data_IF_340045791296
#
_entry.id   IF_340045791296
#
_cell.length_a   1.000
_cell.length_b   1.000
_cell.length_c   1.000
_cell.angle_alpha   90.00
_cell.angle_beta   90.00
_cell.angle_gamma   90.00
#
_symmetry.space_group_name_H-M   'P 1'
#
loop_
_entity.id
_entity.type
_entity.pdbx_description
1 polymer ?
#
# COMPACT_ATOMS: atom_id res chain seq x y z
N UNK A 1 2.16 17.44 -8.20
CA UNK A 1 3.25 16.65 -7.78
C UNK A 1 4.04 16.35 -6.50
N UNK A 2 3.74 17.03 -5.41
CA UNK A 2 4.94 17.60 -4.28
C UNK A 2 4.82 16.79 -3.04
N UNK A 3 3.81 16.70 -2.52
CA UNK A 3 3.46 16.08 -1.42
C UNK A 3 3.72 15.00 -1.16
N UNK A 4 3.49 13.34 -1.84
CA UNK A 4 4.08 12.28 -1.57
C UNK A 4 5.66 11.97 -1.41
N UNK A 5 6.61 12.92 -2.10
CA UNK A 5 7.88 12.90 -2.38
C UNK A 5 8.68 13.41 -1.10
N UNK A 6 7.54 14.24 -0.34
CA UNK A 6 8.07 14.74 0.73
C UNK A 6 7.97 14.03 2.22
N UNK A 7 6.40 13.32 1.59
CA UNK A 7 5.69 13.70 3.38
C UNK A 7 5.21 11.79 2.23
N UNK A 8 4.94 10.30 3.50
CA UNK A 8 4.88 9.54 2.86
C UNK A 8 2.73 9.59 2.67
N UNK A 9 2.08 8.93 2.22
CA UNK A 9 1.32 8.61 1.40
C UNK A 9 0.52 7.69 1.52
N UNK A 10 -0.50 6.83 2.18
CA UNK A 10 -1.14 6.06 1.77
C UNK A 10 -2.93 6.18 1.76
N UNK A 11 -3.16 4.95 0.26
CA UNK A 11 -4.53 5.48 -0.26
C UNK A 11 -5.21 4.04 0.27
N UNK A 12 -6.39 4.35 0.48
CA UNK A 12 -7.31 2.84 0.71
C UNK A 12 -8.38 3.05 -0.49
N UNK A 13 -8.59 2.57 -1.39
CA UNK A 13 -9.88 2.41 -2.42
C UNK A 13 -10.93 1.70 -2.30
N UNK A 14 -12.20 1.45 -2.71
CA UNK A 14 -13.16 0.96 -2.47
C UNK A 14 -13.65 0.75 -4.55
N UNK A 15 -14.47 -0.28 -4.48
CA UNK A 15 -14.90 -0.41 -5.95
C UNK A 15 -13.70 -0.96 -6.93
N UNK A 16 -12.35 -1.74 -6.24
CA UNK A 16 -11.29 -2.03 -7.26
C UNK A 16 -11.80 -3.22 -8.29
N UNK A 17 -12.54 -4.27 -7.87
CA UNK A 17 -13.21 -5.19 -8.46
C UNK A 17 -14.42 -4.71 -9.39
N UNK A 18 -14.40 -5.31 -10.42
CA UNK A 18 -15.92 -4.85 -11.05
C UNK A 18 -17.05 -5.26 -10.45
N UNK A 19 -17.32 -5.58 -9.37
CA UNK A 19 -18.65 -6.00 -8.91
C UNK A 19 -18.74 -4.86 -7.68
N UNK A 20 -17.86 -4.38 -7.21
CA UNK A 20 -17.38 -2.60 -6.51
C UNK A 20 -17.50 -2.03 -6.99
N UNK A 21 -16.79 -1.82 -8.30
CA UNK A 21 -16.65 -0.64 -9.16
C UNK A 21 -18.16 -0.09 -9.31
N UNK A 22 -19.14 -1.57 -9.94
CA UNK A 22 -20.27 -1.27 -9.89
C UNK A 22 -21.47 -0.89 -8.62
N UNK A 23 -21.09 -1.16 -8.09
CA UNK A 23 -22.02 -0.36 -6.53
C UNK A 23 -21.18 0.81 -5.98
N UNK A 24 -19.51 1.04 -6.29
CA UNK A 24 -19.37 2.32 -5.96
C UNK A 24 -19.93 3.52 -6.97
N UNK A 25 -19.56 3.46 -8.03
CA UNK A 25 -20.81 3.88 -8.92
C UNK A 25 -21.85 4.60 -8.83
N UNK A 26 -22.69 2.98 -8.25
CA UNK A 26 -24.41 2.89 -8.15
C UNK A 26 -24.77 4.44 -7.08
N UNK A 27 -23.44 4.25 -5.60
CA UNK A 27 -23.50 4.86 -4.69
C UNK A 27 -22.92 6.64 -4.89
N UNK A 28 -22.26 6.83 -5.60
CA UNK A 28 -21.51 8.17 -6.02
C UNK A 28 -22.36 8.87 -7.60
N UNK A 29 -22.85 8.09 -7.98
CA UNK A 29 -23.83 8.70 -9.09
C UNK A 29 -22.40 9.29 -10.40
N UNK A 30 -20.96 8.26 -9.76
CA UNK A 30 -20.05 8.84 -10.96
C UNK A 30 -19.58 7.35 -11.22
N UNK A 31 -18.99 7.84 -12.88
CA UNK A 31 -18.23 6.77 -13.43
C UNK A 31 -17.13 6.70 -13.26
N UNK A 32 -17.22 4.89 -12.37
CA UNK A 32 -16.32 4.35 -11.72
C UNK A 32 -15.10 4.32 -12.43
N UNK A 33 -13.88 5.09 -12.27
CA UNK A 33 -12.58 5.01 -13.05
C UNK A 33 -11.95 4.15 -13.59
N UNK A 34 -11.31 3.76 -14.04
CA UNK A 34 -10.66 2.10 -14.49
C UNK A 34 -9.30 2.33 -13.73
N UNK A 35 -9.65 1.00 -12.62
CA UNK A 35 -8.50 0.87 -11.59
C UNK A 35 -6.80 0.66 -12.07
N UNK A 36 -6.38 0.55 -13.15
CA UNK A 36 -5.35 0.20 -13.57
C UNK A 36 -4.50 1.54 -13.79
N UNK A 37 -5.87 2.92 -14.45
CA UNK A 37 -4.97 3.64 -14.70
C UNK A 37 -4.72 4.96 -13.15
N UNK A 38 -5.53 4.71 -12.18
CA UNK A 38 -5.64 4.79 -10.72
C UNK A 38 -4.31 4.60 -10.35
N UNK A 39 -4.36 3.05 -10.10
CA UNK A 39 -2.75 2.30 -9.80
C UNK A 39 -1.45 2.94 -9.96
N UNK A 40 -1.21 3.18 -11.56
CA UNK A 40 -0.31 3.62 -12.54
C UNK A 40 -0.07 5.53 -11.87
N UNK A 41 -1.31 5.81 -11.95
CA UNK A 41 -1.52 7.46 -11.10
C UNK A 41 -0.57 7.23 -9.79
N UNK A 42 -1.14 6.73 -9.07
CA UNK A 42 -0.99 6.27 -7.94
C UNK A 42 0.86 6.32 -7.43
N UNK A 43 0.90 4.94 -8.11
CA UNK A 43 2.01 4.55 -8.27
C UNK A 43 3.35 5.47 -9.02
N UNK A 44 3.14 6.44 -9.84
CA UNK A 44 3.71 7.29 -10.39
C UNK A 44 3.91 8.28 -9.25
N UNK A 45 2.83 8.72 -8.57
CA UNK A 45 2.97 9.82 -7.45
C UNK A 45 3.67 9.51 -6.06
N UNK A 46 4.01 8.36 -6.05
CA UNK A 46 4.84 7.93 -4.54
C UNK A 46 4.09 7.27 -4.15
N UNK A 47 2.62 6.83 -3.86
CA UNK A 47 1.98 6.69 -3.12
C UNK A 47 1.40 5.44 -2.78
N UNK A 48 1.65 4.97 -1.82
CA UNK A 48 1.55 3.70 -0.98
C UNK A 48 0.27 3.27 -1.49
N UNK A 49 -1.06 2.68 -2.28
CA UNK A 49 -1.75 1.66 -2.16
C UNK A 49 -2.06 0.73 -1.58
N UNK A 50 -2.85 0.27 -0.84
CA UNK A 50 -3.34 -0.85 0.06
C UNK A 50 -5.19 -0.88 0.15
N UNK A 51 -4.91 -2.97 0.14
CA UNK A 51 -5.85 -3.05 -0.14
C UNK A 51 -7.30 -2.74 0.93
N UNK A 52 -7.15 -3.10 2.00
CA UNK A 52 -7.68 -2.62 3.69
C UNK A 52 -7.66 -1.59 4.47
N UNK A 53 -8.47 -1.21 5.35
CA UNK A 53 -8.39 -0.35 6.02
C UNK A 53 -7.66 -1.35 7.40
N UNK A 54 -7.25 -2.80 7.07
CA UNK A 54 -6.30 -2.92 8.55
C UNK A 54 -5.04 -3.39 7.92
N UNK A 55 -4.66 -2.88 6.38
CA UNK A 55 -3.60 -2.43 6.20
C UNK A 55 -3.09 -1.07 5.98
N UNK A 56 -3.97 -0.15 5.69
CA UNK A 56 -3.62 0.82 6.28
C UNK A 56 -3.28 1.47 6.84
N UNK A 57 -4.17 0.74 8.44
CA UNK A 57 -3.29 1.08 10.05
C UNK A 57 -2.00 0.56 9.66
N UNK A 58 -1.93 -0.66 9.61
CA UNK A 58 -0.59 -1.48 9.68
C UNK A 58 0.53 -0.67 9.02
N UNK A 59 0.32 0.10 8.01
CA UNK A 59 1.44 1.10 7.14
C UNK A 59 1.92 1.97 7.87
N UNK A 60 0.27 2.67 8.49
CA UNK A 60 0.77 4.15 9.01
C UNK A 60 1.87 4.11 10.14
N UNK A 61 1.49 3.10 11.07
CA UNK A 61 2.49 3.19 12.04
C UNK A 61 3.77 3.21 11.57
N UNK A 62 4.36 2.31 11.10
CA UNK A 62 5.88 2.34 11.06
C UNK A 62 5.92 3.87 10.10
N UNK A 63 5.54 4.19 9.43
CA UNK A 63 5.61 5.33 8.71
C UNK A 63 5.73 6.70 9.52
N UNK A 64 5.10 6.69 10.50
CA UNK A 64 4.72 7.38 11.54
C UNK A 64 6.03 7.88 12.49
N UNK A 65 6.91 6.55 12.84
CA UNK A 65 7.55 6.35 13.95
C UNK A 65 8.92 6.54 13.72
N UNK A 66 9.07 5.75 11.98
CA UNK A 66 10.31 5.49 11.87
C UNK A 66 10.85 6.47 10.42
N UNK A 67 12.35 7.01 10.71
CA UNK A 67 13.39 7.51 10.08
C UNK A 67 13.11 7.08 8.39
N UNK A 68 13.20 7.85 7.43
CA UNK A 68 13.57 7.43 6.16
C UNK A 68 14.64 6.35 5.73
N UNK A 69 14.52 5.50 5.48
CA UNK A 69 15.22 3.96 5.51
C UNK A 69 15.65 4.53 3.82
N UNK A 70 16.99 4.80 3.46
CA UNK A 70 17.91 4.77 2.00
C UNK A 70 18.60 3.37 1.60
N UNK A 71 18.49 3.03 0.51
CA UNK A 71 19.03 1.64 0.05
C UNK A 71 18.73 0.78 0.54
N UNK A 72 18.95 -0.44 -0.67
CA UNK A 72 18.76 -1.77 -0.03
C UNK A 72 19.31 -2.99 0.57
N UNK A 73 19.60 -2.28 2.11
CA UNK A 73 20.03 -2.85 3.17
C UNK A 73 19.14 -3.36 4.46
N UNK A 74 18.77 -4.15 3.81
CA UNK A 74 18.08 -4.94 5.10
C UNK A 74 17.94 -5.95 5.75
N UNK A 75 17.91 -5.76 7.55
CA UNK A 75 18.23 -7.66 7.98
C UNK A 75 17.34 -7.50 8.96
N UNK A 76 16.78 -8.95 8.81
CA UNK A 76 15.86 -9.50 9.86
C UNK A 76 16.62 -10.45 11.33
N UNK A 77 16.25 -9.32 12.36
CA UNK A 77 16.71 -9.96 13.60
C UNK A 77 15.40 -10.92 14.00
N UNK A 78 15.20 -12.01 14.37
CA UNK A 78 14.57 -12.75 15.42
C UNK A 78 15.41 -13.72 16.17
N UNK A 79 14.35 -14.11 16.86
CA UNK A 79 14.57 -14.91 18.64
C UNK A 79 14.33 -16.36 18.19
N UNK A 80 13.69 -16.78 17.16
CA UNK A 80 13.49 -18.17 16.79
C UNK A 80 13.61 -18.15 15.17
N UNK A 81 13.38 -19.63 14.33
CA UNK A 81 13.54 -20.06 13.06
C UNK A 81 12.21 -19.58 12.36
N UNK A 82 10.95 -20.04 12.60
CA UNK A 82 9.35 -19.61 12.38
C UNK A 82 9.29 -18.19 11.97
N UNK A 83 9.24 -17.17 12.41
CA UNK A 83 8.86 -16.25 12.52
C UNK A 83 10.42 -15.76 11.53
N UNK A 84 11.46 -16.24 11.68
CA UNK A 84 12.24 -15.70 10.25
C UNK A 84 11.97 -16.28 8.95
N UNK A 85 11.35 -17.06 8.77
CA UNK A 85 11.69 -18.22 7.71
C UNK A 85 10.15 -17.24 7.55
N UNK A 86 9.05 -17.00 8.13
CA UNK A 86 8.05 -16.27 7.56
C UNK A 86 8.16 -14.54 7.04
N UNK A 87 8.95 -14.06 7.61
CA UNK A 87 9.06 -12.77 7.43
C UNK A 87 10.13 -13.12 5.67
N UNK A 88 11.08 -13.74 5.69
CA UNK A 88 11.71 -13.80 4.27
C UNK A 88 10.69 -14.58 3.44
N UNK A 89 9.70 -15.02 3.39
CA UNK A 89 8.78 -15.51 2.70
C UNK A 89 8.00 -14.56 2.39
N UNK A 90 7.45 -13.68 3.50
CA UNK A 90 6.88 -12.67 2.81
C UNK A 90 7.55 -11.59 1.80
N UNK A 91 8.60 -11.28 2.30
CA UNK A 91 9.49 -10.01 1.64
C UNK A 91 10.10 -10.36 0.62
N UNK A 92 10.32 -12.06 0.27
CA UNK A 92 10.26 -12.07 -1.24
C UNK A 92 9.25 -12.25 -2.25
N UNK A 93 8.49 -12.60 -1.21
CA UNK A 93 7.03 -12.40 -2.51
C UNK A 93 6.69 -11.20 -2.68
N UNK A 94 6.81 -9.81 -1.77
CA UNK A 94 6.37 -8.42 -2.28
C UNK A 94 7.23 -7.89 -2.95
N UNK A 95 9.15 -8.41 -3.36
CA UNK A 95 9.49 -8.18 -4.80
C UNK A 95 9.21 -8.34 -6.00
#
# INVERSE_FOLDING_TARGET
MSAARNKPMIAVESGRKPKGAKAAASHTGALAGADDVYDAALRRAGVLRVDTTLDLFAAAQPLALARPLYGDRLALVTNGGGPGVMATDDLVLRV
#
